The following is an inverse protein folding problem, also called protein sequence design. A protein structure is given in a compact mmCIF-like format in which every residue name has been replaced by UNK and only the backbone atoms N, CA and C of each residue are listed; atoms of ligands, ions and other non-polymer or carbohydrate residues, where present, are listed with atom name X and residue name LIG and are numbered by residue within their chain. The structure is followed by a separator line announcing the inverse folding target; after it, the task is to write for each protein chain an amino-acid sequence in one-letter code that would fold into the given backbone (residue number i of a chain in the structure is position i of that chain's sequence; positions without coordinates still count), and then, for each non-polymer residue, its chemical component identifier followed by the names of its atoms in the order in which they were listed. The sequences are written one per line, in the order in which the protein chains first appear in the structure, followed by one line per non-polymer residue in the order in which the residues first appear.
data_IF_553423064474
#
_entry.id   IF_553423064474
#
_cell.length_a   1.000
_cell.length_b   1.000
_cell.length_c   1.000
_cell.angle_alpha   90.00
_cell.angle_beta   90.00
_cell.angle_gamma   90.00
#
_symmetry.space_group_name_H-M   'P 1'
#
loop_
_entity.id
_entity.type
_entity.pdbx_description
1 polymer ?
#
# COMPACT_ATOMS: atom_id res chain seq x y z
N UNK A 1 -18.04 -0.93 29.34
CA UNK A 1 -17.48 -1.03 27.85
C UNK A 1 -19.59 -0.84 27.14
N UNK A 2 -19.21 0.14 26.49
CA UNK A 2 -20.91 0.05 25.59
C UNK A 2 -20.68 -0.55 24.18
N UNK A 3 -19.50 -1.08 23.44
CA UNK A 3 -19.21 -1.12 22.44
C UNK A 3 -18.18 -1.60 21.56
N UNK A 4 -18.18 -2.98 21.21
CA UNK A 4 -16.29 -3.22 20.32
C UNK A 4 -16.34 -2.68 18.77
N UNK A 5 -15.19 -2.08 19.08
CA UNK A 5 -14.93 -1.94 17.62
C UNK A 5 -14.18 -2.81 16.78
N UNK A 6 -14.04 -3.51 15.71
CA UNK A 6 -13.58 -4.76 14.86
C UNK A 6 -12.74 -3.68 13.35
N UNK A 7 -11.52 -3.75 13.34
CA UNK A 7 -10.90 -3.51 12.36
C UNK A 7 -10.67 -4.54 11.23
N UNK A 8 -11.69 -4.46 10.00
CA UNK A 8 -11.50 -5.42 8.99
C UNK A 8 -10.67 -4.91 7.70
N UNK A 9 -9.69 -5.72 7.54
CA UNK A 9 -8.88 -5.40 6.96
C UNK A 9 -9.82 -5.30 5.08
N UNK A 10 -10.87 -6.15 4.27
CA UNK A 10 -11.50 -6.02 3.58
C UNK A 10 -12.96 -5.65 3.22
N UNK A 11 -13.43 -4.70 3.32
CA UNK A 11 -14.74 -4.64 2.82
C UNK A 11 -15.42 -4.81 1.49
N UNK A 12 -14.92 -5.00 0.87
CA UNK A 12 -15.12 -5.02 -0.64
C UNK A 12 -15.95 -4.13 -1.03
N UNK A 13 -16.51 -4.59 -2.44
CA UNK A 13 -17.61 -3.43 -2.98
C UNK A 13 -18.70 -2.75 -1.74
N UNK A 14 -19.36 -3.87 -0.74
CA UNK A 14 -20.17 -3.25 -0.13
C UNK A 14 -20.42 -2.66 1.05
N UNK A 15 -18.86 -2.67 1.32
CA UNK A 15 -18.94 -1.66 2.96
C UNK A 15 -18.24 -0.44 2.97
N UNK A 16 -18.58 0.50 2.50
CA UNK A 16 -17.97 1.96 2.40
C UNK A 16 -17.94 2.51 3.51
N UNK A 17 -18.62 2.37 4.40
CA UNK A 17 -18.36 2.83 5.93
C UNK A 17 -18.21 2.47 7.07
N UNK A 18 -18.55 2.52 8.28
CA UNK A 18 -18.77 1.39 9.43
C UNK A 18 -20.00 1.12 9.35
N UNK A 19 -19.87 -0.17 9.81
CA UNK A 19 -21.42 -1.05 10.24
C UNK A 19 -21.78 -1.80 10.96
N UNK A 20 -22.80 -1.31 12.14
CA UNK A 20 -22.97 -2.51 12.67
C UNK A 20 -22.73 -4.20 12.72
N UNK A 21 -21.92 -4.56 13.31
CA UNK A 21 -22.12 -6.30 12.95
C UNK A 21 -23.37 -7.00 13.16
N UNK A 22 -24.26 -7.80 12.36
CA UNK A 22 -25.24 -8.61 12.31
C UNK A 22 -24.92 -9.76 11.48
N UNK A 23 -25.67 -10.86 11.86
CA UNK A 23 -25.36 -12.46 10.79
C UNK A 23 -25.25 -12.23 9.05
N UNK A 24 -25.44 -11.11 8.74
CA UNK A 24 -26.03 -10.99 7.37
C UNK A 24 -24.66 -9.95 7.16
N UNK A 25 -24.26 -9.09 7.56
CA UNK A 25 -23.13 -8.72 7.74
C UNK A 25 -21.18 -9.86 7.91
N UNK A 26 -21.30 -10.60 8.64
CA UNK A 26 -20.73 -11.57 8.87
C UNK A 26 -20.69 -12.48 7.77
N UNK A 27 -22.26 -13.48 7.24
CA UNK A 27 -22.17 -13.78 6.25
C UNK A 27 -21.42 -13.55 4.99
N UNK A 28 -21.71 -12.19 4.74
CA UNK A 28 -21.02 -11.62 3.61
C UNK A 28 -19.26 -11.30 3.33
N UNK A 29 -19.12 -11.25 4.92
CA UNK A 29 -17.75 -10.52 5.12
C UNK A 29 -16.43 -11.96 4.42
N UNK A 30 -17.16 -13.23 5.19
CA UNK A 30 -16.74 -14.06 4.84
C UNK A 30 -16.53 -14.55 3.47
N UNK A 31 -17.49 -14.13 2.47
CA UNK A 31 -17.79 -14.52 0.92
C UNK A 31 -16.61 -13.29 0.69
N UNK A 32 -16.22 -12.74 1.71
CA UNK A 32 -14.67 -12.12 0.74
C UNK A 32 -13.12 -12.34 1.19
N UNK A 33 -13.46 -13.43 2.37
CA UNK A 33 -12.19 -14.07 2.94
C UNK A 33 -11.44 -14.51 1.30
N UNK A 34 -11.38 -14.87 0.30
CA UNK A 34 -10.49 -15.01 -0.24
C UNK A 34 -9.93 -14.26 -1.09
N UNK A 35 -10.23 -12.49 -0.73
CA UNK A 35 -9.52 -11.29 -1.46
C UNK A 35 -8.61 -10.78 -0.02
N UNK A 36 -8.79 -11.54 1.18
CA UNK A 36 -7.50 -11.20 2.00
C UNK A 36 -7.72 -12.65 2.87
N UNK A 37 -6.78 -13.47 2.29
CA UNK A 37 -6.89 -14.72 2.94
C UNK A 37 -6.00 -15.18 3.88
N UNK A 38 -5.06 -14.13 4.41
CA UNK A 38 -4.16 -14.42 5.24
C UNK A 38 -4.51 -12.98 6.91
N UNK A 39 -5.63 -12.25 6.45
CA UNK A 39 -6.42 -11.16 7.22
C UNK A 39 -7.76 -11.21 7.44
N UNK A 40 -8.58 -11.89 6.71
CA UNK A 40 -9.54 -11.65 6.86
C UNK A 40 -10.40 -12.88 7.96
N UNK A 41 -9.84 -13.98 7.29
CA UNK A 41 -10.18 -15.46 8.75
C UNK A 41 -9.85 -14.51 9.99
N UNK A 42 -8.89 -14.34 10.38
CA UNK A 42 -8.81 -14.05 11.75
C UNK A 42 -9.43 -13.34 12.37
N UNK A 43 -9.46 -11.66 11.53
CA UNK A 43 -10.35 -10.78 11.86
C UNK A 43 -12.05 -10.70 12.23
N UNK A 44 -12.37 -11.93 11.34
CA UNK A 44 -13.97 -12.60 11.70
C UNK A 44 -13.75 -13.71 12.90
N UNK A 45 -12.78 -14.16 13.40
CA UNK A 45 -12.88 -14.77 14.21
C UNK A 45 -12.61 -14.13 15.78
N UNK A 46 -12.04 -13.25 15.75
CA UNK A 46 -12.48 -12.16 16.85
C UNK A 46 -14.23 -11.52 17.23
N UNK A 47 -14.41 -11.29 15.97
CA UNK A 47 -15.62 -10.75 15.91
C UNK A 47 -16.84 -11.89 16.18
N UNK A 48 -16.34 -13.30 15.94
CA UNK A 48 -17.73 -14.09 16.30
C UNK A 48 -17.26 -14.25 18.20
N UNK A 49 -16.01 -14.37 18.56
CA UNK A 49 -15.85 -14.72 19.90
C UNK A 49 -16.33 -13.90 20.46
N UNK A 50 -16.56 -12.74 20.67
CA UNK A 50 -16.86 -11.33 21.20
C UNK A 50 -18.49 -11.24 21.05
N UNK A 51 -19.52 -11.74 19.73
CA UNK A 51 -20.70 -12.07 19.63
C UNK A 51 -21.13 -13.27 20.87
N UNK A 52 -20.03 -14.69 20.52
CA UNK A 52 -20.57 -15.40 21.83
C UNK A 52 -20.58 -15.11 22.99
N UNK A 53 -19.25 -13.69 23.66
CA UNK A 53 -19.30 -13.74 25.16
C UNK A 53 -19.96 -12.48 25.36
N UNK A 54 -20.46 -12.12 24.74
CA UNK A 54 -21.35 -10.50 24.99
C UNK A 54 -22.61 -10.51 23.62
N UNK A 55 -23.51 -11.13 23.96
CA UNK A 55 -24.36 -11.12 22.34
C UNK A 55 -25.57 -9.93 22.45
N UNK A 56 -25.29 -9.06 23.15
CA UNK A 56 -26.29 -7.55 23.87
C UNK A 56 -25.42 -6.67 23.92
N UNK A 57 -23.98 -6.63 23.62
CA UNK A 57 -22.67 -5.64 22.88
C UNK A 57 -22.37 -5.14 21.77
N UNK A 58 -22.96 -4.02 21.33
CA UNK A 58 -23.12 -3.69 20.34
C UNK A 58 -21.60 -3.95 19.45
N UNK A 59 -21.35 -4.33 18.43
CA UNK A 59 -19.91 -4.48 17.56
C UNK A 59 -19.85 -3.92 16.23
N UNK A 60 -19.24 -2.79 16.10
CA UNK A 60 -19.20 -2.45 14.69
C UNK A 60 -17.96 -2.63 13.60
N UNK A 61 -17.82 -3.22 12.60
CA UNK A 61 -17.15 -3.42 11.93
C UNK A 61 -16.26 -2.47 10.90
N UNK A 62 -15.45 -1.75 11.10
CA UNK A 62 -14.61 -0.71 10.41
C UNK A 62 -13.42 -1.45 8.93
N UNK A 63 -13.33 -0.58 8.25
CA UNK A 63 -13.03 -1.08 7.29
C UNK A 63 -11.80 -0.39 6.67
N UNK A 64 -10.88 -0.87 6.37
CA UNK A 64 -9.74 -0.51 5.88
C UNK A 64 -9.44 0.24 4.24
N UNK A 65 -10.76 -0.42 3.88
CA UNK A 65 -10.98 -0.22 2.13
C UNK A 65 -12.05 1.30 2.15
N UNK A 66 -12.59 1.43 3.15
CA UNK A 66 -13.71 2.14 3.29
C UNK A 66 -13.18 3.47 2.65
N UNK A 67 -12.41 4.72 3.24
CA UNK A 67 -11.80 5.84 3.33
C UNK A 67 -11.66 6.14 1.53
N UNK A 68 -11.31 4.73 0.37
CA UNK A 68 -10.80 4.86 -0.71
C UNK A 68 -12.26 4.48 -1.59
N UNK A 69 -13.59 4.28 -1.01
CA UNK A 69 -14.35 4.20 -1.75
C UNK A 69 -14.78 4.53 -3.07
N UNK A 70 -14.64 6.55 -2.89
CA UNK A 70 -15.31 7.34 -3.66
C UNK A 70 -14.32 7.45 -4.69
N UNK A 71 -13.83 6.42 -5.04
CA UNK A 71 -13.05 6.74 -6.17
C UNK A 71 -13.46 6.59 -7.66
N UNK A 72 -13.11 7.87 -8.12
CA UNK A 72 -13.54 7.51 -9.69
C UNK A 72 -13.60 5.95 -10.21
N UNK A 73 -14.12 5.91 -10.97
CA UNK A 73 -14.58 4.30 -12.18
C UNK A 73 -12.69 3.91 -12.76
N UNK A 74 -12.25 5.06 -13.28
CA UNK A 74 -11.34 5.21 -14.13
C UNK A 74 -10.08 4.32 -12.82
N UNK A 75 -10.12 5.44 -11.77
CA UNK A 75 -8.80 4.85 -10.70
C UNK A 75 -9.05 3.36 -10.07
N UNK A 76 -10.50 2.98 -9.86
CA UNK A 76 -10.46 1.82 -9.63
C UNK A 76 -10.44 0.04 -10.73
N UNK A 77 -10.39 0.60 -11.77
CA UNK A 77 -10.09 -0.43 -13.09
C UNK A 77 -9.11 -1.01 -13.31
N UNK A 78 -8.56 -1.90 -13.56
CA UNK A 78 -7.48 -2.43 -14.30
C UNK A 78 -7.89 -2.67 -15.70
N UNK A 79 -6.71 -2.48 -16.46
CA UNK A 79 -7.11 -2.91 -17.78
C UNK A 79 -7.18 -4.11 -18.28
N UNK A 80 -8.29 -4.70 -17.91
CA UNK A 80 -8.89 -6.36 -18.05
C UNK A 80 -10.10 -6.33 -18.20
N UNK A 81 -10.36 -7.45 -19.17
CA UNK A 81 -12.08 -7.45 -19.27
C UNK A 81 -12.88 -7.35 -18.59
N UNK A 82 -14.21 -6.53 -18.97
CA UNK A 82 -14.94 -6.15 -17.80
C UNK A 82 -15.71 -7.00 -16.80
N UNK A 83 -15.99 -8.24 -17.24
CA UNK A 83 -16.26 -9.62 -16.71
C UNK A 83 -15.23 -9.80 -15.42
N UNK A 84 -13.83 -8.93 -15.27
CA UNK A 84 -13.51 -9.50 -14.01
C UNK A 84 -13.70 -8.68 -12.78
N UNK A 85 -13.73 -7.28 -13.73
CA UNK A 85 -14.33 -6.13 -12.57
C UNK A 85 -15.50 -6.47 -11.90
N UNK A 86 -16.88 -7.08 -12.72
CA UNK A 86 -17.65 -7.49 -12.22
C UNK A 86 -17.95 -8.58 -11.33
N UNK A 87 -16.95 -9.27 -11.13
CA UNK A 87 -16.32 -10.67 -10.19
C UNK A 87 -15.48 -9.66 -8.93
N UNK A 88 -15.53 -8.24 -9.24
CA UNK A 88 -14.73 -7.82 -7.96
C UNK A 88 -12.92 -7.26 -8.17
N UNK A 89 -12.68 -7.93 -8.98
CA UNK A 89 -11.12 -7.44 -9.59
C UNK A 89 -11.26 -6.20 -9.64
N UNK A 90 -10.89 -5.29 -8.63
CA UNK A 90 -10.37 -3.24 -9.15
C UNK A 90 -9.65 -3.24 -7.74
N UNK A 91 -9.12 -2.21 -8.03
CA UNK A 91 -8.55 -1.61 -6.76
C UNK A 91 -9.81 -0.96 -5.80
N UNK A 92 -9.24 -1.30 -4.70
CA UNK A 92 -10.04 -1.04 -3.76
C UNK A 92 -8.99 -0.26 -2.57
N UNK A 93 -7.53 -0.55 -2.36
CA UNK A 93 -6.83 0.46 -1.35
C UNK A 93 -7.36 0.09 0.75
N UNK A 94 -6.03 -0.08 0.82
CA UNK A 94 -5.94 -0.22 2.16
C UNK A 94 -5.44 1.10 3.04
N UNK A 95 -5.00 0.72 4.05
CA UNK A 95 -4.36 1.94 5.24
C UNK A 95 -5.52 2.86 5.62
N UNK A 96 -7.47 2.72 4.62
CA UNK A 96 -8.14 3.59 4.89
C UNK A 96 -8.34 4.07 6.03
N UNK A 97 -8.79 3.53 7.32
CA UNK A 97 -8.56 3.74 8.71
C UNK A 97 -7.53 4.97 9.25
N UNK A 98 -6.27 4.59 8.75
CA UNK A 98 -5.20 5.73 9.21
C UNK A 98 -5.09 6.62 8.69
N UNK A 99 -5.69 6.55 6.83
CA UNK A 99 -5.79 7.99 6.04
C UNK A 99 -7.39 8.59 6.43
N UNK A 100 -7.82 8.10 7.22
CA UNK A 100 -9.43 8.79 7.77
C UNK A 100 -8.87 9.60 8.82
N UNK A 101 -8.79 8.96 9.74
CA UNK A 101 -8.05 9.92 10.66
C UNK A 101 -7.13 10.83 10.77
N UNK A 102 -5.82 10.55 9.57
CA UNK A 102 -5.40 11.67 9.27
C UNK A 102 -5.89 13.23 8.62
N UNK A 103 -6.77 12.83 7.80
CA UNK A 103 -7.40 14.11 6.96
C UNK A 103 -8.24 14.31 8.13
N UNK A 104 -8.91 13.97 9.13
CA UNK A 104 -9.75 14.52 10.52
C UNK A 104 -8.64 15.40 10.79
N UNK A 105 -7.74 14.61 11.93
CA UNK A 105 -6.34 15.68 12.31
C UNK A 105 -5.83 16.51 11.70
N UNK A 106 -5.98 16.68 10.56
CA UNK A 106 -5.50 17.61 9.34
C UNK A 106 -6.28 19.07 9.15
N UNK A 107 -7.88 18.51 9.02
CA UNK A 107 -8.97 19.68 9.44
C UNK A 107 -8.88 20.64 10.35
N UNK A 108 -7.86 19.73 12.04
CA UNK A 108 -7.86 20.38 13.08
C UNK A 108 -6.73 21.63 13.11
N UNK A 109 -5.57 20.90 12.43
CA UNK A 109 -4.66 21.42 12.20
C UNK A 109 -4.08 22.31 11.61
N UNK A 110 -4.72 22.47 10.30
CA UNK A 110 -4.53 23.25 8.77
C UNK A 110 -5.82 22.97 7.79
N UNK A 111 -6.56 23.71 8.53
CA UNK A 111 -7.71 23.98 7.40
C UNK A 111 -7.41 23.61 5.58
N UNK A 112 -6.82 24.58 5.69
CA UNK A 112 -6.32 25.34 4.36
C UNK A 112 -5.90 24.32 3.61
N UNK A 113 -4.94 23.78 4.15
CA UNK A 113 -4.30 22.44 3.89
C UNK A 113 -4.81 20.94 3.56
N UNK A 114 -5.99 20.89 4.66
CA UNK A 114 -7.05 19.82 4.75
C UNK A 114 -8.22 19.75 3.24
N UNK A 115 -8.81 21.18 3.15
CA UNK A 115 -9.14 21.49 1.72
C UNK A 115 -8.26 21.46 0.24
N UNK A 116 -7.20 21.46 0.61
CA UNK A 116 -6.25 21.36 -0.52
C UNK A 116 -6.25 20.08 -1.09
N UNK A 117 -4.68 19.55 -2.02
CA UNK A 117 -4.14 18.00 -2.52
C UNK A 117 -3.03 17.52 -1.73
N UNK A 118 -3.18 16.94 -0.82
CA UNK A 118 -2.12 16.56 -0.06
C UNK A 118 -2.20 14.99 -0.42
N UNK A 119 -0.57 14.73 -0.18
CA UNK A 119 -0.19 13.01 -0.28
C UNK A 119 0.02 12.84 1.07
N UNK A 120 -0.32 11.62 1.63
CA UNK A 120 -0.06 11.25 2.89
C UNK A 120 0.70 9.88 2.49
N UNK A 121 1.67 9.61 3.29
CA UNK A 121 2.70 8.83 3.07
C UNK A 121 2.25 7.61 4.45
N UNK A 122 1.39 6.59 4.55
CA UNK A 122 1.38 5.40 5.79
C UNK A 122 3.21 4.59 5.44
N UNK A 123 3.55 4.57 6.10
CA UNK A 123 4.94 4.01 6.64
C UNK A 123 4.82 3.26 7.78
N UNK A 124 5.17 1.84 7.61
CA UNK A 124 4.92 0.80 8.48
C UNK A 124 5.59 -0.23 7.84
N UNK A 125 5.26 -1.55 8.47
CA UNK A 125 5.53 -2.98 7.97
C UNK A 125 4.69 -3.35 6.59
N UNK A 126 3.45 -2.70 6.78
CA UNK A 126 2.80 -2.39 5.37
C UNK A 126 2.81 -0.68 4.95
N UNK A 127 3.02 -0.19 3.69
CA UNK A 127 3.58 1.03 3.31
C UNK A 127 2.54 1.35 2.13
N UNK A 128 1.91 2.76 1.85
CA UNK A 128 1.16 2.94 0.69
C UNK A 128 1.64 4.42 1.16
N UNK A 129 0.99 5.19 -0.47
CA UNK A 129 0.52 6.69 -0.11
C UNK A 129 -0.77 6.54 -0.63
N UNK A 130 -0.99 7.95 -0.34
CA UNK A 130 -2.81 8.02 -0.56
C UNK A 130 -2.79 9.92 -1.14
N UNK A 131 -2.88 10.14 -2.36
CA UNK A 131 -3.72 11.31 -2.53
C UNK A 131 -4.70 11.54 -1.83
N UNK A 132 -5.15 12.59 -1.29
CA UNK A 132 -6.08 13.30 -0.37
C UNK A 132 -6.45 14.75 -0.66
N UNK A 133 -7.79 15.18 -2.13
CA UNK A 133 -8.28 15.85 -2.15
C UNK A 133 -9.33 16.40 -1.32
N UNK A 134 -9.69 17.62 -1.04
CA UNK A 134 -10.52 18.13 0.11
C UNK A 134 -11.22 16.84 1.31
N UNK A 135 -9.77 16.53 2.13
CA UNK A 135 -9.95 15.42 2.95
C UNK A 135 -10.68 13.82 2.41
N UNK A 136 -10.93 13.63 1.16
CA UNK A 136 -11.08 12.37 0.79
C UNK A 136 -10.18 11.89 -0.30
N UNK A 137 -10.17 10.42 -0.14
CA UNK A 137 -8.87 9.91 -0.92
C UNK A 137 -9.25 9.79 -2.54
N UNK A 138 -8.80 10.31 -3.58
CA UNK A 138 -8.63 9.92 -4.55
C UNK A 138 -7.87 9.19 -5.27
N UNK A 139 -7.03 8.99 -4.92
CA UNK A 139 -6.08 7.57 -5.46
C UNK A 139 -5.25 6.64 -4.60
N UNK A 140 -4.88 5.75 -4.67
CA UNK A 140 -3.91 5.17 -3.39
C UNK A 140 -2.76 4.33 -4.52
N UNK A 141 -1.74 3.65 -3.66
CA UNK A 141 -0.93 3.34 -4.22
C UNK A 141 -1.35 1.31 -4.28
N UNK A 142 -1.96 1.45 -3.28
CA UNK A 142 -2.50 -0.10 -3.08
C UNK A 142 -3.91 -0.41 -4.16
N UNK A 143 -3.59 -1.61 -4.63
CA UNK A 143 -5.11 -1.95 -6.06
C UNK A 143 -5.51 -2.80 -5.22
N UNK A 144 -5.46 -3.96 -6.27
CA UNK A 144 -7.04 -4.92 -5.67
C UNK A 144 -6.25 -5.95 -3.99
N UNK A 145 -4.95 -5.88 -3.91
CA UNK A 145 -4.29 -6.29 -2.45
C UNK A 145 -3.31 -5.11 -1.73
N UNK A 146 -2.83 -5.54 -0.46
CA UNK A 146 -1.99 -4.57 0.15
C UNK A 146 -0.63 -5.46 -0.02
N UNK A 147 -0.28 -5.83 -1.15
CA UNK A 147 0.34 -6.03 -1.67
C UNK A 147 1.50 -5.48 -2.74
N UNK A 148 0.31 -4.41 -3.75
CA UNK A 148 0.30 -3.41 -4.57
C UNK A 148 1.17 -2.27 -4.12
N UNK A 149 2.09 -1.50 -4.96
CA UNK A 149 2.09 -0.16 -4.64
C UNK A 149 3.86 -0.18 -4.17
N UNK A 150 3.72 0.61 -2.96
CA UNK A 150 5.25 0.40 -2.38
C UNK A 150 5.90 -0.77 -2.07
N UNK A 151 7.70 -0.69 -2.09
CA UNK A 151 8.11 -1.69 -1.92
C UNK A 151 8.13 -1.79 -0.07
N UNK A 152 8.13 -2.97 0.33
CA UNK A 152 7.69 -3.04 1.82
C UNK A 152 8.67 -3.85 2.66
N UNK A 153 8.33 -4.17 3.89
CA UNK A 153 9.45 -4.79 5.01
C UNK A 153 9.85 -6.39 4.39
N UNK A 154 8.77 -7.07 3.78
CA UNK A 154 9.01 -8.40 3.12
C UNK A 154 8.34 -8.74 2.01
N UNK A 155 7.43 -7.67 1.38
CA UNK A 155 6.70 -6.97 0.71
C UNK A 155 7.15 -7.12 -1.00
N UNK A 156 6.58 -7.54 -2.22
CA UNK A 156 7.94 -6.86 -3.38
C UNK A 156 7.08 -5.63 -3.52
N UNK A 157 6.11 -5.29 -3.19
CA UNK A 157 5.41 -4.04 -3.85
C UNK A 157 5.04 -4.00 -5.38
N UNK A 158 4.81 -2.89 -6.02
CA UNK A 158 4.45 -3.44 -7.50
C UNK A 158 5.10 -3.88 -7.90
N UNK A 159 5.20 -5.09 -9.10
CA UNK A 159 5.99 -5.69 -9.80
C UNK A 159 5.17 -5.89 -11.48
N UNK A 160 6.43 -5.83 -12.23
CA UNK A 160 5.70 -6.38 -13.48
C UNK A 160 4.84 -8.16 -13.62
N UNK A 161 3.37 -8.63 -14.00
CA UNK A 161 3.29 -9.71 -14.00
C UNK A 161 3.70 -10.72 -14.94
N UNK A 162 4.47 -10.25 -15.82
CA UNK A 162 5.32 -11.48 -16.10
C UNK A 162 6.39 -11.58 -15.54
N UNK A 163 7.15 -11.27 -14.41
CA UNK A 163 7.56 -12.07 -13.79
C UNK A 163 7.04 -13.25 -13.17
N UNK A 164 5.30 -13.13 -12.85
CA UNK A 164 4.70 -13.76 -11.42
C UNK A 164 4.93 -14.91 -12.90
N UNK A 165 4.33 -14.79 -14.00
CA UNK A 165 4.41 -16.31 -15.04
C UNK A 165 5.85 -16.63 -15.37
N UNK A 166 6.48 -15.84 -14.96
CA UNK A 166 7.71 -16.62 -15.45
C UNK A 166 8.37 -17.37 -14.48
N UNK A 167 7.98 -16.85 -13.10
CA UNK A 167 8.37 -17.75 -11.70
C UNK A 167 7.97 -19.00 -11.59
N UNK A 168 5.80 -19.26 -12.25
CA UNK A 168 5.27 -20.48 -12.83
C UNK A 168 6.12 -21.35 -13.43
N UNK A 169 6.45 -20.84 -14.78
CA UNK A 169 7.35 -21.60 -15.65
C UNK A 169 8.85 -22.41 -15.12
N UNK A 170 9.26 -21.66 -14.32
CA UNK A 170 10.10 -22.18 -13.05
C UNK A 170 10.27 -23.00 -12.34
N UNK A 171 8.27 -23.77 -12.31
CA UNK A 171 8.21 -24.69 -11.60
C UNK A 171 8.25 -24.05 -10.04
N UNK A 172 7.33 -23.02 -9.75
CA UNK A 172 7.24 -22.88 -8.93
C UNK A 172 5.78 -22.79 -8.25
N UNK A 173 5.13 -23.29 -7.47
CA UNK A 173 3.42 -23.74 -7.27
C UNK A 173 3.18 -22.26 -6.90
N UNK A 174 1.89 -22.05 -6.67
CA UNK A 174 1.24 -20.47 -6.71
C UNK A 174 1.42 -20.14 -5.24
N UNK A 175 1.63 -20.84 -4.43
CA UNK A 175 1.61 -20.77 -2.94
C UNK A 175 3.53 -20.56 -2.23
N UNK A 176 4.00 -20.80 -3.12
CA UNK A 176 5.43 -20.91 -3.27
C UNK A 176 5.74 -19.16 -3.87
N UNK A 177 5.01 -19.13 -5.28
CA UNK A 177 5.16 -17.47 -5.33
C UNK A 177 4.10 -16.60 -4.39
N UNK A 178 3.24 -16.79 -4.19
CA UNK A 178 2.25 -16.10 -2.64
C UNK A 178 3.37 -16.35 -1.71
N UNK A 179 4.09 -16.75 -0.81
CA UNK A 179 5.25 -16.82 -0.22
C UNK A 179 6.31 -15.69 -0.81
N UNK A 180 6.75 -16.29 -1.72
CA UNK A 180 8.01 -15.42 -1.98
C UNK A 180 7.67 -13.81 -2.32
N UNK A 181 6.65 -13.56 -2.53
CA UNK A 181 5.92 -12.02 -2.74
C UNK A 181 5.67 -11.62 -1.56
N UNK A 182 5.10 -12.14 -0.54
CA UNK A 182 4.52 -11.50 0.38
C UNK A 182 5.59 -11.43 1.92
N UNK A 183 6.49 -12.86 1.78
CA UNK A 183 7.51 -13.10 2.92
C UNK A 183 8.76 -12.52 2.44
N UNK A 184 9.50 -12.77 1.48
CA UNK A 184 10.85 -13.09 1.19
C UNK A 184 10.95 -11.73 0.46
N UNK A 185 10.27 -10.98 0.11
CA UNK A 185 10.75 -10.20 -1.25
C UNK A 185 10.93 -8.78 -0.10
N UNK A 186 10.37 -7.66 -1.33
CA UNK A 186 11.07 -6.52 -0.05
C UNK A 186 12.42 -5.75 0.65
N UNK A 187 12.59 -5.09 1.62
CA UNK A 187 13.55 -4.49 2.05
C UNK A 187 14.83 -5.49 2.57
N UNK A 188 13.48 -7.17 2.60
CA UNK A 188 14.24 -8.64 3.04
C UNK A 188 15.40 -9.05 1.85
N UNK A 189 14.44 -9.12 0.84
CA UNK A 189 14.87 -9.80 -1.02
C UNK A 189 15.77 -8.85 -1.37
N UNK A 190 15.63 -7.40 -1.55
CA UNK A 190 16.71 -6.13 -1.84
C UNK A 190 17.98 -6.80 -1.05
N UNK A 191 17.90 -6.34 0.12
CA UNK A 191 19.24 -6.71 0.90
C UNK A 191 20.10 -8.26 0.34
N UNK A 192 19.41 -9.03 -0.26
CA UNK A 192 20.55 -10.28 -0.99
C UNK A 192 21.50 -9.35 -2.16
N UNK A 193 20.81 -8.43 -2.59
CA UNK A 193 21.99 -7.90 -3.63
C UNK A 193 22.56 -6.67 -3.30
N UNK A 194 23.30 -6.95 -2.36
CA UNK A 194 24.15 -6.92 -1.30
C UNK A 194 25.84 -7.49 -2.30
N UNK A 195 26.14 -7.13 -3.35
CA UNK A 195 27.30 -7.56 -4.34
C UNK A 195 27.53 -6.81 -5.17
N UNK A 196 26.83 -5.57 -5.14
CA UNK A 196 27.36 -4.71 -6.42
C UNK A 196 27.00 -2.74 -6.32
N UNK A 197 25.64 -2.86 -5.15
CA UNK A 197 25.77 -1.63 -5.28
C UNK A 197 26.36 -1.15 -3.47
N UNK A 198 26.64 -0.01 -3.56
CA UNK A 198 27.77 0.22 -1.98
C UNK A 198 26.76 0.74 -1.17
N UNK A 199 25.55 0.79 -1.28
CA UNK A 199 24.59 1.33 0.00
C UNK A 199 24.73 0.12 1.28
N UNK A 200 26.01 0.41 1.45
CA UNK A 200 26.49 -0.45 3.05
C UNK A 200 25.51 0.33 4.34
N UNK A 201 24.52 -0.45 5.32
CA UNK A 201 24.12 -0.13 6.31
C UNK A 201 24.73 -1.28 7.30
N UNK A 202 25.89 -1.05 7.95
CA UNK A 202 26.02 -2.11 8.95
C UNK A 202 25.28 -2.56 9.29
N UNK A 203 24.83 -4.36 9.53
CA UNK A 203 23.90 -5.08 10.25
C UNK A 203 25.04 -5.31 11.80
N UNK A 204 24.80 -4.04 12.19
CA UNK A 204 25.19 -4.36 13.87
C UNK A 204 24.26 -4.19 14.75
N UNK A 205 23.65 -4.62 15.40
CA UNK A 205 22.16 -4.89 16.27
C UNK A 205 20.87 -4.68 15.69
N UNK A 206 20.27 -6.24 16.10
CA UNK A 206 18.73 -6.11 15.77
C UNK A 206 17.66 -5.16 16.43
N UNK A 207 18.48 -4.55 17.41
CA UNK A 207 17.37 -3.57 18.51
C UNK A 207 17.68 -2.19 17.48
N UNK A 208 18.32 -1.54 16.79
CA UNK A 208 18.29 -0.47 16.05
C UNK A 208 17.33 -0.17 15.08
N UNK A 209 15.95 -0.24 15.10
CA UNK A 209 15.18 0.83 14.54
C UNK A 209 15.55 1.41 13.13
N UNK A 210 14.09 0.42 12.17
CA UNK A 210 14.46 0.48 10.65
C UNK A 210 13.72 1.62 10.56
N UNK A 211 14.46 3.10 10.04
CA UNK A 211 14.54 4.50 10.13
C UNK A 211 14.01 4.25 8.00
N UNK A 212 13.02 4.31 7.67
CA UNK A 212 13.03 4.83 6.24
C UNK A 212 13.70 6.47 5.98
N UNK A 213 14.23 6.19 5.19
CA UNK A 213 15.12 7.98 4.86
C UNK A 213 13.76 8.33 3.78
N UNK A 214 13.45 9.73 3.58
CA UNK A 214 12.64 10.66 2.46
C UNK A 214 13.71 10.14 1.06
N UNK A 215 14.78 9.89 1.23
CA UNK A 215 15.81 9.51 -0.23
C UNK A 215 15.19 8.08 -0.39
N UNK A 216 14.57 7.09 0.02
CA UNK A 216 13.83 5.85 0.02
C UNK A 216 12.94 6.10 -0.83
N UNK A 217 12.09 6.87 -0.01
CA UNK A 217 10.76 7.59 -0.38
C UNK A 217 10.72 7.74 -1.86
N UNK A 218 11.36 8.84 -2.33
CA UNK A 218 11.84 9.43 -3.23
C UNK A 218 12.37 8.75 -4.81
N UNK A 219 13.34 7.51 -3.70
CA UNK A 219 13.53 6.50 -5.02
C UNK A 219 12.64 5.53 -5.49
N UNK A 220 11.39 5.40 -4.73
CA UNK A 220 10.44 4.37 -5.24
C UNK A 220 9.21 5.47 -5.85
N UNK A 221 8.95 6.61 -5.66
CA UNK A 221 7.93 7.51 -6.01
C UNK A 221 8.31 7.64 -7.50
N UNK A 222 8.57 6.50 -8.38
CA UNK A 222 8.75 6.47 -9.48
C UNK A 222 7.15 5.85 -9.81
N UNK A 223 6.52 5.40 -8.78
CA UNK A 223 5.23 4.18 -8.80
C UNK A 223 3.74 5.35 -8.29
N UNK A 224 4.29 6.80 -8.18
CA UNK A 224 3.09 7.57 -7.69
C UNK A 224 2.57 8.35 -9.00
N UNK A 225 1.23 8.17 -9.61
CA UNK A 225 1.08 8.52 -11.22
C UNK A 225 0.68 9.89 -11.02
N UNK A 226 1.02 10.64 -9.62
CA UNK A 226 0.47 12.38 -9.67
C UNK A 226 1.28 13.46 -9.72
N UNK A 227 0.69 14.22 -11.05
CA UNK A 227 1.58 15.53 -11.00
C UNK A 227 1.66 16.35 -10.05
N UNK A 228 2.83 17.06 -9.42
CA UNK A 228 2.77 18.04 -9.21
C UNK A 228 1.75 19.32 -9.15
N UNK A 229 1.30 20.17 -7.92
CA UNK A 229 1.64 20.61 -6.85
C UNK A 229 1.16 19.97 -5.73
N UNK A 230 1.30 18.79 -5.25
CA UNK A 230 0.72 17.73 -4.09
C UNK A 230 1.50 18.49 -2.85
N UNK A 231 1.12 18.65 -1.61
CA UNK A 231 1.27 18.69 -0.43
C UNK A 231 2.07 17.34 0.32
N UNK A 232 3.34 16.82 0.71
CA UNK A 232 3.55 15.85 1.20
C UNK A 232 3.74 15.79 2.59
N UNK A 233 2.68 14.50 3.15
CA UNK A 233 2.36 14.17 5.02
C UNK A 233 2.89 12.73 5.06
N UNK A 234 3.65 12.66 6.23
CA UNK A 234 4.31 11.55 6.54
C UNK A 234 3.38 10.63 8.26
N UNK A 235 2.75 9.89 8.15
CA UNK A 235 2.79 9.00 9.11
C UNK A 235 3.23 7.76 9.53
N UNK A 236 4.10 7.54 11.13
CA UNK A 236 4.45 5.95 11.20
C UNK A 236 3.97 5.51 12.34
N UNK A 237 3.45 4.14 11.64
CA UNK A 237 2.35 3.30 12.31
C UNK A 237 3.58 3.02 13.64
N UNK A 238 4.73 3.56 13.86
CA UNK A 238 5.24 2.81 15.16
C UNK A 238 5.39 3.48 16.72
N UNK A 239 4.61 2.68 17.58
CA UNK A 239 4.17 2.93 18.80
C UNK A 239 5.65 3.66 19.54
N UNK A 240 6.74 3.51 19.15
CA UNK A 240 7.96 4.01 19.87
C UNK A 240 8.65 4.79 18.74
N UNK A 241 8.13 5.45 18.09
CA UNK A 241 8.59 6.68 17.78
C UNK A 241 9.47 7.85 19.05
N UNK A 242 10.33 8.01 18.97
CA UNK A 242 11.42 8.59 20.29
C UNK A 242 10.60 10.00 20.01
N UNK A 243 10.96 10.94 21.52
CA UNK A 243 10.71 12.18 21.55
C UNK A 243 10.58 13.52 20.54
N UNK A 244 11.89 13.21 19.58
CA UNK A 244 12.18 13.72 18.51
C UNK A 244 11.69 13.60 17.29
N UNK A 245 10.76 12.59 16.95
CA UNK A 245 9.98 12.14 16.10
C UNK A 245 8.69 13.15 16.90
N UNK A 246 8.17 13.42 18.34
CA UNK A 246 6.91 14.39 18.39
C UNK A 246 7.15 15.95 18.14
N UNK A 247 7.74 15.81 16.74
CA UNK A 247 7.66 17.13 16.25
C UNK A 247 6.44 16.94 15.07
N UNK A 248 5.48 18.46 15.19
CA UNK A 248 4.61 18.06 14.46
C UNK A 248 4.72 18.20 13.01
N UNK A 249 4.15 16.86 12.57
CA UNK A 249 4.36 16.58 11.08
C UNK A 249 4.13 17.57 10.22
N UNK A 250 5.82 17.25 9.68
CA UNK A 250 6.44 18.09 9.10
C UNK A 250 6.37 18.04 7.46
N UNK A 251 5.73 19.12 7.06
CA UNK A 251 5.59 19.33 5.29
C UNK A 251 6.84 19.18 4.48
N UNK A 252 6.75 17.76 4.09
CA UNK A 252 8.41 17.59 2.96
C UNK A 252 8.09 18.52 1.75
N UNK A 253 8.89 19.49 1.76
CA UNK A 253 8.67 20.41 0.80
C UNK A 253 8.73 19.77 -0.53
N UNK A 254 8.60 20.09 -1.85
CA UNK A 254 8.23 19.39 -3.32
C UNK A 254 9.74 19.41 -3.90
N UNK A 255 10.80 19.94 -2.86
CA UNK A 255 12.22 19.53 -3.58
C UNK A 255 12.64 18.71 -2.82
N UNK A 256 12.19 18.03 -1.89
CA UNK A 256 12.44 16.48 -1.44
C UNK A 256 12.01 15.14 -1.96
N UNK A 257 11.29 15.50 -3.48
CA UNK A 257 10.27 14.51 -3.95
C UNK A 257 11.55 14.40 -5.25
N UNK A 258 12.14 15.96 -5.60
CA UNK A 258 13.56 16.20 -7.20
C UNK A 258 14.21 15.35 -6.68
N UNK A 259 14.81 13.85 -7.17
CA UNK A 259 16.10 13.82 -7.01
C UNK A 259 17.02 14.81 -7.94
N UNK A 260 18.06 14.66 -7.27
CA UNK A 260 18.91 15.42 -8.15
C UNK A 260 18.78 15.46 -9.85
N UNK A 261 18.50 16.63 -10.66
CA UNK A 261 18.57 16.82 -11.52
C UNK A 261 19.86 16.43 -12.06
N UNK A 262 20.65 15.42 -12.09
CA UNK A 262 21.81 14.94 -13.03
C UNK A 262 21.51 15.28 -14.32
N UNK A 263 22.31 16.62 -15.04
CA UNK A 263 21.96 17.20 -16.15
C UNK A 263 22.86 16.08 -17.24
N UNK A 264 22.20 14.86 -17.75
CA UNK A 264 22.10 14.17 -18.82
C UNK A 264 22.96 15.08 -20.12
N UNK A 265 24.15 15.38 -19.46
CA UNK A 265 24.68 15.88 -20.98
C UNK A 265 24.84 15.00 -21.59
N UNK A 266 24.09 14.68 -23.19
CA UNK A 266 24.27 13.47 -23.51
C UNK A 266 25.79 13.62 -24.29
N UNK A 267 26.25 13.03 -24.21
CA UNK A 267 27.96 12.36 -24.85
C UNK A 267 27.29 11.57 -26.08
N UNK A 268 27.15 11.88 -27.51
CA UNK A 268 27.22 11.41 -28.39
C UNK A 268 28.08 10.35 -28.58
N UNK A 269 27.34 8.95 -28.80
CA UNK A 269 27.77 7.78 -29.22
C UNK A 269 27.96 7.35 -30.53
N UNK A 270 28.95 7.04 -31.17
CA UNK A 270 29.77 7.05 -32.35
C UNK A 270 28.89 5.87 -32.64
N UNK A 271 28.74 5.76 -34.50
CA UNK A 271 28.53 4.97 -34.37
C UNK A 271 28.84 3.49 -34.96
N UNK A 272 28.65 2.34 -34.25
CA UNK A 272 29.56 0.82 -35.07
C UNK A 272 28.90 -0.20 -34.59
N UNK A 273 27.98 -0.69 -34.93
CA UNK A 273 27.81 -2.32 -35.21
C UNK A 273 26.82 -3.10 -35.55
N UNK A 274 26.25 -2.86 -36.50
CA UNK A 274 25.01 -3.72 -37.01
C UNK A 274 24.86 -4.96 -36.55
N UNK A 275 23.71 -4.66 -35.58
CA UNK A 275 23.14 -5.99 -34.78
C UNK A 275 22.37 -7.00 -35.68
N UNK A 276 22.49 -8.43 -36.70
CA UNK A 276 22.05 -8.95 -37.38
C UNK A 276 21.07 -9.59 -36.57
N UNK A 277 19.59 -10.10 -36.77
CA UNK A 277 18.74 -10.67 -36.13
C UNK A 277 18.62 -12.19 -36.35
N UNK A 278 18.50 -12.97 -35.61
CA UNK A 278 18.60 -14.52 -36.03
C UNK A 278 17.02 -14.92 -36.97
N UNK A 279 17.26 -15.75 -37.51
CA UNK A 279 16.28 -16.17 -38.31
C UNK A 279 15.39 -16.94 -37.49
N UNK A 280 13.75 -16.70 -37.88
CA UNK A 280 12.36 -17.51 -37.63
C UNK A 280 12.57 -18.69 -37.65
N UNK A 281 12.43 -19.57 -36.53
CA UNK A 281 12.30 -21.05 -36.84
C UNK A 281 10.73 -21.05 -37.10
N UNK A 282 10.45 -22.07 -38.35
CA UNK A 282 9.49 -22.17 -38.83
C UNK A 282 8.12 -23.23 -38.08
#
# INVERSE_FOLDING_TARGET
MCAIGHRIVHGGADFSRPVLVDDRVLARLEVLSPLAPLHQPHNLAAVRLARSGRPGLPQVACFDTAFHHGHASVVTRFALPRTWHEQGVRRYGFHGLSYEFIADELRGLDPALAAGRVIVAHLGNGASLCAIHDGRSVDTTMGFTALDGLMMGTRCGALDPGVILYLQQQGLTPDAVQTLLYEQSGLLGSRACRATCGCCWPVSNPRRRRRWSCSCIASFGKSAPWPLPWAAWTASSSPQASARTRRPFARASPSAWAGPASRLTARPIAPDRAWSAPPKAA
#
